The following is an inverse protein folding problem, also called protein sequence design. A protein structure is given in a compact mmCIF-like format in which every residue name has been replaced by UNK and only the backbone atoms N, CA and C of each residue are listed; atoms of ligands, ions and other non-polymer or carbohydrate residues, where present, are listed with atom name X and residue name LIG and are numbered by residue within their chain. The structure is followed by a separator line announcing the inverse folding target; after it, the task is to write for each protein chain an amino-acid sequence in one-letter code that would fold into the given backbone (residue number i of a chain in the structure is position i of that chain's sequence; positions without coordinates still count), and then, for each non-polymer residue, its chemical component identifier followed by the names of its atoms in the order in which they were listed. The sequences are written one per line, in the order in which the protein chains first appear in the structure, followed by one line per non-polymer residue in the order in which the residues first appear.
data_IF_065053266025
#
_entry.id   IF_065053266025
#
_cell.length_a   1.000
_cell.length_b   1.000
_cell.length_c   1.000
_cell.angle_alpha   90.00
_cell.angle_beta   90.00
_cell.angle_gamma   90.00
#
_symmetry.space_group_name_H-M   'P 1'
#
loop_
_entity.id
_entity.type
_entity.pdbx_description
1 polymer ?
#
# COMPACT_ATOMS: atom_id res chain seq x y z
N UNK A 1 -11.96 -5.52 17.70
CA UNK A 1 -10.52 -4.88 17.22
C UNK A 1 -10.75 -3.62 16.56
N UNK A 2 -9.58 -2.92 16.38
CA UNK A 2 -9.44 -1.54 15.52
C UNK A 2 -8.09 -1.70 15.08
N UNK A 3 -7.80 -1.19 14.12
CA UNK A 3 -6.68 -0.75 13.44
C UNK A 3 -6.74 0.56 13.27
N UNK A 4 -5.15 1.17 13.22
CA UNK A 4 -5.54 2.41 13.23
C UNK A 4 -4.30 3.13 12.79
N UNK A 5 -3.94 3.97 11.80
CA UNK A 5 -2.53 5.37 11.65
C UNK A 5 -2.66 6.38 11.56
N UNK A 6 -1.42 6.77 12.01
CA UNK A 6 -1.73 8.25 11.57
C UNK A 6 -0.58 8.83 10.56
N UNK A 7 -0.30 7.69 9.87
CA UNK A 7 0.40 7.86 8.30
C UNK A 7 -0.52 8.56 7.64
N UNK A 8 -1.96 8.08 7.37
CA UNK A 8 -2.83 8.37 6.39
C UNK A 8 -3.91 8.14 7.24
N UNK A 9 -5.57 8.76 6.57
CA UNK A 9 -6.64 8.51 6.46
C UNK A 9 -7.18 7.35 5.86
N UNK A 10 -7.85 6.91 5.92
CA UNK A 10 -8.77 5.62 5.49
C UNK A 10 -9.04 5.96 4.22
N UNK A 11 -9.36 5.06 3.25
CA UNK A 11 -9.02 5.12 1.53
C UNK A 11 -8.43 6.65 1.13
N UNK A 12 -7.41 6.99 1.61
CA UNK A 12 -6.96 8.18 1.69
C UNK A 12 -5.73 7.80 0.86
N UNK A 13 -4.76 9.06 0.33
CA UNK A 13 -3.49 8.00 -0.77
C UNK A 13 -2.24 7.89 0.15
N UNK A 14 -1.65 6.78 -0.03
CA UNK A 14 -0.30 6.06 0.60
C UNK A 14 0.51 7.60 0.99
N UNK A 15 1.03 8.27 1.40
CA UNK A 15 2.40 9.46 1.52
C UNK A 15 3.70 8.82 1.35
N UNK A 16 4.28 10.00 -0.02
CA UNK A 16 5.45 9.11 -0.74
C UNK A 16 6.61 8.29 0.41
N UNK A 17 6.91 8.48 1.38
CA UNK A 17 7.74 8.31 2.62
C UNK A 17 7.56 6.30 2.54
N UNK A 18 6.34 6.01 2.68
CA UNK A 18 5.55 4.78 2.58
C UNK A 18 5.28 4.09 1.31
N UNK A 19 5.15 4.87 -0.16
CA UNK A 19 5.30 4.11 -1.18
C UNK A 19 6.76 4.06 -1.79
N UNK A 20 6.83 2.32 -2.99
CA UNK A 20 7.87 2.24 -3.44
C UNK A 20 8.05 2.75 -4.79
N UNK A 21 7.02 3.69 -5.14
CA UNK A 21 7.29 4.22 -6.46
C UNK A 21 7.01 5.12 -6.07
N UNK A 22 6.76 6.81 -6.70
CA UNK A 22 6.29 7.74 -6.36
C UNK A 22 6.45 8.69 -7.89
N UNK A 23 5.43 9.37 -8.14
CA UNK A 23 5.56 10.65 -9.76
C UNK A 23 6.97 10.87 -9.55
N UNK A 24 7.66 10.55 -11.36
CA UNK A 24 9.14 11.08 -11.14
C UNK A 24 9.01 12.07 -12.49
N UNK A 25 9.89 13.07 -12.70
CA UNK A 25 9.13 14.04 -13.93
C UNK A 25 9.99 13.45 -15.01
N UNK A 26 10.86 12.35 -15.36
CA UNK A 26 12.00 12.31 -16.21
C UNK A 26 11.07 10.87 -16.95
N UNK A 27 10.44 9.83 -15.78
CA UNK A 27 10.01 8.33 -16.48
C UNK A 27 9.08 7.89 -15.73
N UNK A 28 8.00 9.02 -15.48
CA UNK A 28 6.84 8.84 -15.13
C UNK A 28 6.79 8.45 -13.90
N UNK A 29 7.40 7.71 -13.12
CA UNK A 29 8.28 7.02 -11.70
C UNK A 29 9.78 7.46 -11.43
N UNK A 30 9.57 7.51 -9.84
CA UNK A 30 10.78 7.54 -9.58
C UNK A 30 10.91 6.69 -8.31
N UNK A 31 11.89 6.05 -7.58
CA UNK A 31 11.68 5.35 -6.19
C UNK A 31 11.77 6.44 -4.55
N UNK A 32 10.55 5.85 -3.88
CA UNK A 32 10.63 6.40 -2.74
C UNK A 32 11.44 5.96 -1.94
N UNK A 33 10.51 6.15 -0.29
CA UNK A 33 11.91 5.94 0.64
C UNK A 33 11.33 4.22 1.26
N UNK A 34 10.26 4.03 0.90
CA UNK A 34 9.48 2.48 0.83
C UNK A 34 9.53 2.04 2.62
N UNK A 35 9.07 2.97 3.38
CA UNK A 35 8.89 3.08 4.37
C UNK A 35 7.39 2.40 5.03
N UNK A 36 7.35 1.32 6.41
CA UNK A 36 5.74 1.39 6.51
C UNK A 36 5.41 1.76 7.20
N UNK A 37 3.79 1.88 6.52
CA UNK A 37 3.28 3.18 7.89
C UNK A 37 3.08 2.71 9.18
N UNK A 38 3.07 3.87 10.11
CA UNK A 38 3.16 3.48 11.79
C UNK A 38 1.50 2.84 11.46
N UNK A 39 1.06 1.52 12.21
CA UNK A 39 0.22 1.13 12.70
C UNK A 39 0.31 0.64 13.85
N UNK A 40 -1.60 1.01 14.74
CA UNK A 40 -1.55 0.18 16.11
C UNK A 40 -2.89 -0.29 15.89
N UNK A 41 -2.66 -1.66 16.53
CA UNK A 41 -4.02 -2.23 17.15
C UNK A 41 -4.74 -2.22 18.21
N UNK A 42 -5.49 -1.93 18.62
CA UNK A 42 -6.77 -1.67 19.88
C UNK A 42 -7.36 -2.70 19.82
N UNK A 43 -8.46 -3.02 21.10
CA UNK A 43 -9.50 -3.89 21.42
C UNK A 43 -9.76 -5.00 21.05
N UNK A 44 -7.87 -6.31 21.19
CA UNK A 44 -8.51 -7.19 20.91
C UNK A 44 -9.03 -7.60 20.57
N UNK A 45 -9.83 -9.26 20.01
CA UNK A 45 -10.83 -10.19 20.67
C UNK A 45 -10.07 -10.94 21.86
N UNK A 46 -10.90 -11.24 23.14
CA UNK A 46 -10.52 -12.27 23.99
C UNK A 46 -9.57 -13.42 23.66
N UNK A 47 -8.72 -14.14 24.19
CA UNK A 47 -8.25 -14.99 23.59
C UNK A 47 -7.62 -15.38 22.13
N UNK A 48 -7.07 -13.89 21.84
CA UNK A 48 -6.26 -13.36 20.33
C UNK A 48 -4.25 -13.98 21.05
N UNK A 49 -4.34 -14.82 20.05
CA UNK A 49 -2.66 -15.70 20.08
C UNK A 49 -1.45 -14.56 19.70
N UNK A 50 -2.33 -14.16 18.34
CA UNK A 50 -1.25 -13.73 17.03
C UNK A 50 -2.13 -12.51 16.51
N UNK A 51 -1.44 -12.06 15.44
CA UNK A 51 -1.75 -11.18 14.64
C UNK A 51 -0.98 -11.69 13.55
N UNK A 52 -1.84 -11.05 12.20
CA UNK A 52 -0.97 -10.76 10.81
C UNK A 52 -1.45 -10.05 10.32
N UNK A 53 -0.60 -9.10 9.31
CA UNK A 53 -1.09 -8.04 8.87
C UNK A 53 -0.93 -8.28 7.25
N UNK A 54 -1.51 -8.32 6.29
CA UNK A 54 -1.24 -8.00 4.55
C UNK A 54 -1.63 -6.66 4.13
N UNK A 55 -0.73 -6.23 3.13
CA UNK A 55 -1.30 -5.34 2.42
C UNK A 55 -1.10 -6.01 1.10
N UNK A 56 -2.71 -5.65 0.59
CA UNK A 56 -2.75 -6.33 -1.13
C UNK A 56 -3.05 -4.84 -1.99
N UNK A 57 -3.11 -4.50 -2.57
CA UNK A 57 -3.56 -4.35 -4.16
C UNK A 57 -4.07 -4.98 -4.67
N UNK A 58 -5.34 -4.70 -5.01
CA UNK A 58 -6.15 -6.06 -5.99
C UNK A 58 -6.29 -5.98 -7.21
N UNK A 59 -5.62 -4.54 -7.49
CA UNK A 59 -5.54 -3.68 -8.93
C UNK A 59 -4.52 -3.87 -9.52
N UNK A 60 -3.57 -4.34 -8.90
CA UNK A 60 -2.30 -4.74 -9.81
C UNK A 60 -2.45 -5.57 -10.80
N UNK A 61 -1.68 -5.51 -12.02
CA UNK A 61 -1.56 -6.55 -13.26
C UNK A 61 -0.70 -7.88 -12.82
N UNK A 62 -2.00 -8.86 -12.74
CA UNK A 62 -1.27 -10.14 -12.03
C UNK A 62 -0.36 -10.90 -13.09
N UNK A 63 -0.53 -10.41 -14.83
CA UNK A 63 0.36 -10.91 -15.85
C UNK A 63 1.70 -10.00 -15.65
N UNK A 64 2.69 -10.28 -15.54
CA UNK A 64 3.81 -9.31 -15.59
C UNK A 64 4.33 -8.28 -16.74
N UNK A 65 4.02 -8.84 -17.73
CA UNK A 65 3.85 -8.49 -19.18
C UNK A 65 2.98 -7.35 -19.23
N UNK A 66 2.02 -6.62 -18.53
CA UNK A 66 0.72 -6.12 -18.73
C UNK A 66 1.35 -4.49 -17.64
N UNK A 67 2.80 -5.03 -16.75
CA UNK A 67 2.83 -3.86 -15.67
C UNK A 67 3.46 -2.81 -16.94
N UNK A 68 2.95 -1.62 -16.78
CA UNK A 68 3.44 -0.39 -17.13
C UNK A 68 2.95 0.26 -18.46
N UNK A 69 1.85 -0.81 -19.01
CA UNK A 69 1.87 -0.23 -20.55
C UNK A 69 1.16 0.38 -20.66
N UNK A 70 1.66 1.41 -21.97
CA UNK A 70 0.36 2.51 -22.14
C UNK A 70 -0.21 2.41 -22.85
N UNK A 71 -1.36 2.74 -22.41
CA UNK A 71 -2.66 2.79 -22.91
C UNK A 71 -3.42 1.10 -23.18
N UNK A 72 -2.84 -0.29 -21.74
CA UNK A 72 -3.48 -0.61 -21.17
C UNK A 72 -4.22 -0.76 -20.78
N UNK A 73 -5.55 -1.44 -20.38
CA UNK A 73 -6.73 -1.70 -19.72
C UNK A 73 -6.76 -3.22 -19.19
N UNK A 74 -6.53 -3.19 -18.07
CA UNK A 74 -7.05 -5.16 -17.45
C UNK A 74 -8.17 -5.09 -17.14
N UNK A 75 -8.64 -6.01 -16.83
CA UNK A 75 -9.94 -6.51 -15.84
C UNK A 75 -10.14 -6.08 -14.50
#
# INVERSE_FOLDING_TARGET
MKLSTTSFIDNGPIPERCAFGVPGPEQHMRLGQNRNPQLQWSELPAGTRSLVLLCVDPDVPTVGDDVNQEGRHIP
#
